data_IF_811741842295
#
_entry.id   IF_811741842295
#
_cell.length_a   1.000
_cell.length_b   1.000
_cell.length_c   1.000
_cell.angle_alpha   90.00
_cell.angle_beta   90.00
_cell.angle_gamma   90.00
#
_symmetry.space_group_name_H-M   'P 1'
#
loop_
_entity.id
_entity.type
_entity.pdbx_description
1 polymer ?
#
# COMPACT_ATOMS: atom_id res chain seq x y z
N UNK A 1 15.06 -1.55 -20.46
CA UNK A 1 14.01 -0.90 -19.03
C UNK A 1 15.04 0.25 -18.84
N UNK A 2 14.46 1.53 -18.99
CA UNK A 2 15.45 2.70 -18.36
C UNK A 2 15.42 2.67 -17.11
N UNK A 3 16.62 3.24 -16.64
CA UNK A 3 17.32 3.06 -14.92
C UNK A 3 16.39 4.24 -14.35
N UNK A 4 15.30 4.41 -13.35
CA UNK A 4 14.77 5.40 -13.20
C UNK A 4 15.97 6.33 -11.87
N UNK A 5 15.94 7.28 -11.62
CA UNK A 5 16.54 7.89 -11.03
C UNK A 5 15.76 7.33 -9.44
N UNK A 6 16.65 7.25 -8.43
CA UNK A 6 15.90 6.87 -7.32
C UNK A 6 14.95 7.72 -6.66
N UNK A 7 15.09 9.34 -6.77
CA UNK A 7 14.18 9.87 -6.79
C UNK A 7 12.78 10.45 -6.95
N UNK A 8 13.14 10.04 -8.59
CA UNK A 8 11.72 9.84 -9.55
C UNK A 8 11.54 8.93 -9.21
N UNK A 9 11.84 7.45 -9.14
CA UNK A 9 11.26 5.98 -8.41
C UNK A 9 10.34 6.22 -7.32
N UNK A 10 11.09 7.48 -6.07
CA UNK A 10 10.55 7.42 -4.94
C UNK A 10 9.18 8.42 -5.19
N UNK A 11 9.28 9.61 -5.50
CA UNK A 11 7.81 10.21 -6.00
C UNK A 11 6.91 9.60 -7.08
N UNK A 12 7.40 8.94 -8.04
CA UNK A 12 6.17 8.06 -8.31
C UNK A 12 5.21 7.27 -7.52
N UNK A 13 6.55 6.47 -6.93
CA UNK A 13 5.64 5.27 -5.53
C UNK A 13 4.84 6.05 -4.58
N UNK A 14 4.81 7.83 -4.42
CA UNK A 14 4.36 8.39 -3.38
C UNK A 14 3.14 8.42 -4.08
N UNK A 15 3.21 9.22 -5.78
CA UNK A 15 2.11 9.58 -5.98
C UNK A 15 1.07 8.48 -6.47
N UNK A 16 1.97 7.36 -7.04
CA UNK A 16 0.41 6.10 -6.61
C UNK A 16 0.27 5.30 -5.95
N UNK A 17 0.50 5.69 -4.74
CA UNK A 17 0.40 5.14 -3.11
C UNK A 17 -0.61 5.98 -2.99
N UNK A 18 -0.95 7.38 -3.30
CA UNK A 18 -1.71 8.63 -2.97
C UNK A 18 -3.07 8.81 -4.08
N UNK A 19 -3.01 8.03 -5.17
CA UNK A 19 -3.68 7.72 -5.70
C UNK A 19 -4.78 6.64 -5.90
N UNK A 20 -4.14 5.33 -5.48
CA UNK A 20 -4.84 4.38 -4.59
C UNK A 20 -5.67 4.37 -3.42
N UNK A 21 -4.74 5.27 -2.99
CA UNK A 21 -5.76 5.69 -1.40
C UNK A 21 -7.03 6.82 -1.59
N UNK A 22 -6.70 7.35 -2.61
CA UNK A 22 -7.93 8.58 -2.75
C UNK A 22 -8.78 7.67 -4.06
N UNK A 23 -8.77 6.76 -4.30
CA UNK A 23 -9.59 5.68 -5.64
C UNK A 23 -9.69 4.97 -4.44
N UNK A 24 -9.77 4.39 -3.73
CA UNK A 24 -10.30 3.13 -2.67
C UNK A 24 -11.10 4.05 -1.79
N UNK A 25 -10.38 5.21 -1.38
CA UNK A 25 -11.36 5.51 -0.49
C UNK A 25 -12.91 5.77 -1.36
N UNK A 26 -12.96 6.77 -2.31
CA UNK A 26 -13.91 7.09 -3.17
C UNK A 26 -14.61 6.02 -3.02
N UNK A 27 -14.15 4.59 -4.15
CA UNK A 27 -14.66 3.28 -4.19
C UNK A 27 -15.69 2.55 -2.82
N UNK A 28 -15.05 2.97 -2.01
CA UNK A 28 -15.79 2.05 -0.52
C UNK A 28 -16.92 2.86 -0.19
N UNK A 29 -17.23 4.86 -0.48
CA UNK A 29 -18.03 5.34 -0.57
C UNK A 29 -19.11 5.35 -1.28
N UNK A 30 -19.05 4.55 -2.22
CA UNK A 30 -19.96 4.30 -3.63
C UNK A 30 -20.45 3.20 -3.92
N UNK A 31 -19.32 1.78 -3.57
CA UNK A 31 -20.08 0.49 -3.87
C UNK A 31 -20.83 0.04 -2.18
N UNK A 32 -21.45 -1.11 -3.14
CA UNK A 32 -21.67 -1.79 -1.52
C UNK A 32 -21.01 -2.36 -0.73
N UNK A 33 -20.75 -2.17 0.93
CA UNK A 33 -20.14 -2.49 1.50
C UNK A 33 -19.76 -4.57 2.14
N UNK A 34 -20.35 -5.26 1.12
CA UNK A 34 -20.08 -6.17 1.41
C UNK A 34 -19.09 -6.70 0.20
N UNK A 35 -18.51 -5.90 -0.51
CA UNK A 35 -17.56 -6.03 -1.23
C UNK A 35 -16.13 -6.21 -0.04
N UNK A 36 -15.77 -7.71 -0.28
CA UNK A 36 -14.87 -8.35 0.84
C UNK A 36 -13.58 -7.66 0.12
N UNK A 37 -13.16 -7.21 -0.82
CA UNK A 37 -11.97 -6.67 -1.61
C UNK A 37 -11.80 -5.57 -1.03
N UNK A 38 -12.67 -4.19 -1.14
CA UNK A 38 -12.94 -2.53 -1.07
C UNK A 38 -12.13 -3.07 0.58
N UNK A 39 -13.16 -3.85 1.29
CA UNK A 39 -12.70 -4.05 3.27
C UNK A 39 -11.60 -4.32 3.02
N UNK A 40 -10.62 -5.13 2.41
CA UNK A 40 -9.53 -5.56 2.63
C UNK A 40 -8.57 -4.19 1.87
N UNK A 41 -8.91 -3.67 1.07
CA UNK A 41 -8.17 -2.09 0.42
C UNK A 41 -7.87 -1.06 1.58
N UNK A 42 -8.44 -1.04 2.78
CA UNK A 42 -8.13 0.03 3.83
C UNK A 42 -6.73 -0.31 4.22
N UNK A 43 -6.04 -1.48 4.17
CA UNK A 43 -4.70 -1.58 4.34
C UNK A 43 -3.77 -0.40 4.16
N UNK A 44 -4.15 0.08 2.67
CA UNK A 44 -3.76 1.69 1.75
C UNK A 44 -3.58 2.58 2.53
N UNK A 45 -4.74 2.85 3.61
CA UNK A 45 -4.92 4.21 4.27
C UNK A 45 -3.91 4.16 5.70
N UNK A 46 -2.96 4.80 5.86
CA UNK A 46 -2.01 5.19 6.45
C UNK A 46 -2.83 5.77 8.08
N UNK A 47 -3.90 6.49 7.80
CA UNK A 47 -4.76 6.70 8.75
C UNK A 47 -5.87 5.59 9.81
N UNK A 48 -5.56 4.35 9.39
CA UNK A 48 -6.28 3.13 9.63
C UNK A 48 -5.73 2.47 10.74
N UNK A 49 -6.31 1.80 11.75
CA UNK A 49 -6.57 1.17 12.92
C UNK A 49 -6.00 0.09 12.75
N UNK A 50 -6.02 -0.21 11.56
CA UNK A 50 -5.48 -1.91 11.51
C UNK A 50 -4.41 -2.07 12.11
N UNK A 51 -3.81 -3.56 13.00
CA UNK A 51 -2.72 -3.63 13.35
C UNK A 51 -1.98 -4.52 12.04
N UNK A 52 -1.31 -4.64 12.30
CA UNK A 52 0.35 -5.11 11.05
C UNK A 52 -0.55 -6.44 10.60
N UNK A 53 -0.70 -7.38 11.69
CA UNK A 53 -1.41 -8.69 11.41
C UNK A 53 -2.59 -8.90 10.34
N UNK A 54 -3.27 -7.67 10.43
CA UNK A 54 -4.78 -6.80 9.74
C UNK A 54 -4.52 -6.43 8.02
N UNK A 55 -3.48 -5.75 8.28
CA UNK A 55 -2.49 -5.36 6.99
C UNK A 55 -2.06 -6.29 6.02
N UNK A 56 -1.61 -7.40 6.96
CA UNK A 56 -0.90 -8.26 6.40
C UNK A 56 -1.68 -9.56 5.72
N UNK A 57 -2.56 -9.90 6.26
CA UNK A 57 -3.80 -10.31 5.89
C UNK A 57 -4.60 -10.14 4.65
N UNK A 58 -4.71 -8.59 4.98
CA UNK A 58 -5.46 -7.74 4.20
C UNK A 58 -4.97 -8.16 2.41
N UNK A 59 -3.50 -7.59 2.47
CA UNK A 59 -2.38 -7.52 1.73
C UNK A 59 -2.24 -9.05 1.15
N UNK A 60 -2.50 -10.30 1.36
CA UNK A 60 -2.27 -11.76 0.93
C UNK A 60 -3.86 -11.76 0.43
N UNK A 61 -5.10 -10.92 1.27
CA UNK A 61 -6.22 -11.01 0.64
C UNK A 61 -6.33 -10.48 -1.20
N UNK A 62 -5.81 -9.37 -1.12
CA UNK A 62 -5.83 -8.78 -2.39
C UNK A 62 -4.97 -9.49 -3.27
N UNK A 63 -3.81 -9.87 -3.20
CA UNK A 63 -3.11 -10.75 -4.12
C UNK A 63 -3.65 -11.78 -4.50
N UNK A 64 -4.12 -12.64 -3.65
CA UNK A 64 -4.99 -13.47 -4.36
C UNK A 64 -6.64 -13.68 -4.92
N UNK A 65 -6.85 -12.46 -4.83
CA UNK A 65 -7.35 -11.68 -5.94
C UNK A 65 -7.41 -11.28 -7.23
N UNK A 66 -6.23 -10.92 -7.36
CA UNK A 66 -5.42 -10.68 -8.62
C UNK A 66 -3.98 -11.96 -9.15
N UNK A 67 -3.77 -13.38 -9.23
CA UNK A 67 -3.16 -14.01 -9.40
C UNK A 67 -2.28 -13.53 -10.88
N UNK A 68 -3.11 -12.70 -11.60
CA UNK A 68 -2.29 -12.55 -12.74
C UNK A 68 -1.56 -11.59 -12.87
N UNK A 69 -1.45 -10.10 -12.03
CA UNK A 69 -0.61 -9.44 -11.53
C UNK A 69 0.16 -9.91 -10.40
N UNK A 70 0.10 -10.59 -9.32
CA UNK A 70 0.69 -10.88 -8.18
C UNK A 70 0.96 -12.37 -8.39
N UNK A 71 1.80 -13.25 -8.38
CA UNK A 71 1.99 -14.62 -8.31
C UNK A 71 2.54 -15.06 -6.62
N UNK A 72 1.31 -16.36 -6.76
CA UNK A 72 1.74 -16.78 -5.38
C UNK A 72 2.76 -16.51 -4.63
N UNK A 73 4.01 -17.08 -5.74
CA UNK A 73 5.50 -17.29 -4.58
C UNK A 73 5.99 -15.74 -4.68
N UNK A 74 5.39 -14.51 -4.94
CA UNK A 74 5.43 -13.30 -5.32
C UNK A 74 5.14 -12.71 -4.05
N UNK A 75 3.84 -13.04 -2.93
CA UNK A 75 3.14 -12.78 -2.01
C UNK A 75 3.82 -12.48 -0.95
N UNK A 76 4.82 -13.28 -0.49
CA UNK A 76 5.98 -13.41 0.71
C UNK A 76 6.86 -11.94 0.58
N UNK A 77 7.60 -11.94 -0.61
CA UNK A 77 8.08 -10.63 -1.16
C UNK A 77 7.32 -9.59 -0.83
N UNK A 78 6.52 -9.82 -1.52
CA UNK A 78 5.56 -8.30 -1.43
C UNK A 78 5.54 -7.73 -0.25
N UNK A 79 5.00 -8.76 0.58
CA UNK A 79 4.99 -8.84 2.37
C UNK A 79 5.92 -7.88 2.83
N UNK A 80 6.90 -8.54 2.87
CA UNK A 80 8.37 -8.20 2.99
C UNK A 80 8.67 -6.56 2.34
N UNK A 81 8.64 -6.22 1.44
CA UNK A 81 8.74 -4.72 0.65
C UNK A 81 7.82 -3.92 1.18
N UNK A 82 6.36 -4.19 1.33
CA UNK A 82 5.83 -3.23 2.35
C UNK A 82 5.65 -3.14 3.63
N UNK A 83 6.57 -4.21 4.51
CA UNK A 83 6.92 -4.25 5.76
C UNK A 83 8.17 -3.11 5.37
N UNK A 84 9.18 -3.47 4.76
CA UNK A 84 10.27 -2.68 4.80
C UNK A 84 9.84 -0.99 4.46
N UNK A 85 8.84 -0.79 4.04
CA UNK A 85 8.70 0.90 3.64
C UNK A 85 7.64 1.24 5.11
N UNK A 86 7.24 0.36 5.56
CA UNK A 86 6.00 1.03 6.72
C UNK A 86 6.82 1.65 8.23
N UNK A 87 7.67 0.22 7.79
CA UNK A 87 8.99 -0.18 9.26
C UNK A 87 9.89 0.90 9.08
N UNK A 88 10.09 1.98 8.03
CA UNK A 88 11.26 3.21 8.09
C UNK A 88 10.35 3.92 8.59
N UNK A 89 11.37 4.63 9.91
CA UNK A 89 11.03 5.16 11.36
C UNK A 89 10.40 6.77 10.34
N UNK A 90 9.65 7.63 10.57
CA UNK A 90 9.66 8.39 10.54
C UNK A 90 11.01 10.06 10.70
N UNK A 91 12.23 9.04 10.71
CA UNK A 91 13.05 10.18 10.72
C UNK A 91 13.86 10.83 9.69
N UNK A 92 13.37 12.01 9.70
CA UNK A 92 14.70 12.75 8.69
C UNK A 92 14.14 13.57 7.70
N UNK A 93 12.95 13.77 7.54
CA UNK A 93 12.54 14.54 6.47
C UNK A 93 11.84 15.95 7.02
N UNK A 94 12.74 16.83 7.82
CA UNK A 94 11.88 18.50 7.85
C UNK A 94 11.86 18.83 9.60
N UNK A 95 12.75 19.28 10.08
CA UNK A 95 12.30 20.33 11.31
C UNK A 95 13.94 20.71 10.94
N UNK A 96 14.44 21.69 10.69
CA UNK A 96 15.76 22.57 10.82
C UNK A 96 14.80 23.63 11.50
N UNK A 97 14.85 23.81 13.26
CA UNK A 97 14.81 24.45 13.39
C UNK A 97 15.74 26.32 13.27
N UNK A 98 15.24 27.01 12.83
CA UNK A 98 16.12 28.33 12.86
C UNK A 98 16.45 28.78 13.65
#
# INVERSE_FOLDING_TARGET
MKAWDPQEKKTFRTGAQAFYIATAKHLIKQLPLDNKLLLHLRFLDPSSHLTMEERVQSLKYVAACVPHIVKTEQVTCLIDEWHSLHCRPVSRWGIIPQ
#
